data_IF_846078019100
#
_entry.id   IF_846078019100
#
_cell.length_a   1.000
_cell.length_b   1.000
_cell.length_c   1.000
_cell.angle_alpha   90.00
_cell.angle_beta   90.00
_cell.angle_gamma   90.00
#
_symmetry.space_group_name_H-M   'P 1'
#
loop_
_entity.id
_entity.type
_entity.pdbx_description
1 polymer ?
#
# COMPACT_ATOMS: atom_id res chain seq x y z
N UNK A 1 -14.89 5.86 19.18
CA UNK A 1 -14.48 5.48 17.51
C UNK A 1 -13.55 6.24 16.37
N UNK A 2 -13.33 7.48 16.66
CA UNK A 2 -11.83 7.84 15.96
C UNK A 2 -10.82 7.27 16.37
N UNK A 3 -10.60 6.84 17.27
CA UNK A 3 -9.35 6.71 18.09
C UNK A 3 -9.17 4.79 17.70
N UNK A 4 -10.19 4.45 17.40
CA UNK A 4 -9.97 2.70 16.93
C UNK A 4 -9.33 2.65 15.31
N UNK A 5 -9.96 3.63 14.28
CA UNK A 5 -9.90 3.27 13.35
C UNK A 5 -8.34 4.09 12.61
N UNK A 6 -7.67 4.74 13.87
CA UNK A 6 -6.55 5.05 13.00
C UNK A 6 -5.53 4.70 13.73
N UNK A 7 -5.21 3.76 14.80
CA UNK A 7 -4.53 2.65 15.22
C UNK A 7 -2.89 2.20 14.26
N UNK A 8 -2.10 2.83 14.34
CA UNK A 8 -1.46 2.12 13.45
C UNK A 8 -1.06 0.81 13.04
N UNK A 9 -1.46 -0.18 13.31
CA UNK A 9 -2.10 -1.64 13.48
C UNK A 9 -2.61 -1.89 12.26
N UNK A 10 -4.04 -1.19 12.23
CA UNK A 10 -4.96 -0.84 11.34
C UNK A 10 -4.41 -0.16 9.95
N UNK A 11 -3.59 0.53 10.15
CA UNK A 11 -3.01 1.21 9.12
C UNK A 11 -2.04 0.33 8.42
N UNK A 12 -1.26 -0.56 9.13
CA UNK A 12 -0.25 -1.61 8.67
C UNK A 12 -1.09 -2.69 8.05
N UNK A 13 -2.33 -2.59 8.53
CA UNK A 13 -2.88 -4.22 7.86
C UNK A 13 -3.65 -3.10 6.41
N UNK A 14 -3.97 -2.28 6.59
CA UNK A 14 -4.47 -1.61 5.50
C UNK A 14 -3.71 -1.09 3.75
N UNK A 15 -2.11 -1.36 4.45
CA UNK A 15 -1.19 -1.00 3.58
C UNK A 15 -0.98 -2.17 2.70
N UNK A 16 -0.75 -3.52 3.80
CA UNK A 16 -0.85 -4.79 2.67
C UNK A 16 -2.06 -5.24 2.12
N UNK A 17 -3.32 -4.97 2.56
CA UNK A 17 -4.38 -4.96 1.69
C UNK A 17 -4.45 -4.55 0.46
N UNK A 18 -3.86 -3.27 0.10
CA UNK A 18 -3.99 -2.07 -0.62
C UNK A 18 -2.82 -2.97 -1.66
N UNK A 19 -2.03 -3.65 -1.05
CA UNK A 19 -0.77 -3.96 -2.14
C UNK A 19 -1.43 -5.54 -2.48
N UNK A 20 -1.59 -6.15 -1.74
CA UNK A 20 -2.17 -7.30 -2.07
C UNK A 20 -3.51 -8.01 -2.96
N UNK A 21 -4.41 -6.79 -3.01
CA UNK A 21 -5.44 -6.94 -3.61
C UNK A 21 -4.88 -6.50 -4.90
N UNK A 22 -3.64 -6.00 -5.87
CA UNK A 22 -3.67 -6.04 -7.15
C UNK A 22 -3.51 -7.81 -7.44
N UNK A 23 -2.74 -8.30 -6.75
CA UNK A 23 -1.88 -9.49 -7.10
C UNK A 23 -3.20 -10.52 -7.64
N UNK A 24 -4.60 -10.38 -6.93
CA UNK A 24 -5.71 -11.03 -7.02
C UNK A 24 -6.73 -10.47 -8.57
N UNK A 25 -6.91 -8.94 -7.72
CA UNK A 25 -7.80 -8.29 -8.81
C UNK A 25 -7.10 -8.58 -10.39
N UNK A 26 -6.25 -8.26 -10.64
CA UNK A 26 -5.58 -8.12 -11.94
C UNK A 26 -5.63 -8.79 -13.05
N UNK A 27 -5.80 -10.19 -12.05
CA UNK A 27 -6.12 -11.96 -13.01
C UNK A 27 -7.45 -12.01 -13.34
N UNK A 28 -7.95 -10.97 -12.10
CA UNK A 28 -9.72 -11.18 -12.42
C UNK A 28 -10.51 -10.48 -13.63
N UNK A 29 -9.18 -9.11 -13.39
CA UNK A 29 -9.93 -7.62 -14.40
C UNK A 29 -9.60 -8.43 -15.86
N UNK A 30 -8.30 -8.87 -15.86
CA UNK A 30 -8.06 -9.35 -17.45
C UNK A 30 -8.91 -10.00 -18.40
N UNK A 31 -10.04 -11.04 -17.74
CA UNK A 31 -11.17 -12.11 -18.28
C UNK A 31 -12.13 -11.19 -19.26
N UNK A 32 -11.99 -9.75 -18.33
CA UNK A 32 -12.74 -8.61 -19.35
C UNK A 32 -12.08 -7.84 -20.45
N UNK A 33 -11.04 -8.03 -20.62
CA UNK A 33 -9.94 -6.88 -21.54
C UNK A 33 -10.65 -7.28 -23.06
N UNK A 34 -11.53 -8.70 -23.40
CA UNK A 34 -11.88 -8.88 -24.41
C UNK A 34 -13.50 -9.05 -25.10
N UNK A 35 -13.76 -8.59 -23.32
CA UNK A 35 -15.43 -8.78 -23.55
C UNK A 35 -16.12 -7.42 -23.82
N UNK A 36 -17.49 -7.74 -24.11
CA UNK A 36 -18.49 -6.08 -23.75
C UNK A 36 -18.19 -5.42 -22.45
N UNK A 37 -18.06 -5.83 -21.81
CA UNK A 37 -17.82 -5.49 -20.26
C UNK A 37 -16.29 -4.86 -20.34
N UNK A 38 -15.96 -4.51 -21.10
CA UNK A 38 -14.28 -3.92 -21.06
C UNK A 38 -13.76 -2.86 -20.75
N UNK A 39 -15.08 -1.94 -19.86
CA UNK A 39 -14.96 -0.76 -19.33
C UNK A 39 -14.39 -1.31 -17.68
N UNK A 40 -14.90 -2.72 -16.84
CA UNK A 40 -14.52 -3.44 -15.59
C UNK A 40 -12.75 -3.59 -16.31
N UNK A 41 -12.39 -4.13 -16.83
CA UNK A 41 -10.79 -3.98 -17.43
C UNK A 41 -10.17 -3.00 -17.33
N UNK A 42 -10.56 -1.83 -17.55
CA UNK A 42 -9.90 -0.41 -17.95
C UNK A 42 -10.21 -0.15 -16.11
N UNK A 43 -11.14 -0.01 -16.02
CA UNK A 43 -11.19 0.95 -15.21
C UNK A 43 -10.99 0.24 -13.73
N UNK A 44 -11.07 -1.18 -13.49
CA UNK A 44 -10.83 -1.89 -12.56
C UNK A 44 -9.30 -1.81 -12.27
N UNK A 45 -8.62 -2.39 -13.22
CA UNK A 45 -7.24 -2.13 -13.23
C UNK A 45 -6.57 -0.55 -12.96
N UNK A 46 -7.34 0.49 -13.52
CA UNK A 46 -6.82 1.59 -13.09
C UNK A 46 -7.14 2.19 -11.41
N UNK A 47 -8.39 1.68 -10.94
CA UNK A 47 -8.73 2.06 -9.66
C UNK A 47 -7.80 0.99 -8.67
N UNK A 48 -7.81 -0.34 -9.34
CA UNK A 48 -6.54 -1.07 -8.19
C UNK A 48 -5.35 -0.90 -8.38
N UNK A 49 -4.87 0.03 -9.27
CA UNK A 49 -3.51 0.65 -9.62
C UNK A 49 -3.28 1.50 -8.68
N UNK A 50 -4.70 2.85 -8.42
CA UNK A 50 -4.69 3.63 -7.26
C UNK A 50 -4.62 3.47 -5.65
N UNK A 51 -5.25 1.84 -5.83
CA UNK A 51 -4.96 1.43 -4.15
C UNK A 51 -3.53 1.27 -3.66
N UNK A 52 -3.13 0.76 -4.77
CA UNK A 52 -1.19 0.30 -4.92
C UNK A 52 -0.38 1.56 -4.41
N UNK A 53 -0.98 2.36 -5.23
CA UNK A 53 -0.51 4.06 -4.98
C UNK A 53 -0.30 4.43 -3.21
N UNK A 54 -1.80 4.73 -2.73
CA UNK A 54 -2.47 4.74 -1.95
C UNK A 54 -1.56 4.09 -0.59
N UNK A 55 -1.35 2.72 -0.91
CA UNK A 55 -0.95 1.96 0.23
C UNK A 55 0.47 2.54 0.06
N UNK A 56 1.20 2.14 -0.77
CA UNK A 56 3.01 2.79 -0.74
C UNK A 56 3.22 4.54 -0.39
N UNK A 57 1.93 5.18 -0.56
CA UNK A 57 1.88 6.38 0.22
C UNK A 57 1.91 6.65 1.72
N UNK A 58 1.01 5.59 1.95
CA UNK A 58 0.67 4.82 3.34
C UNK A 58 1.80 4.29 3.99
N UNK A 59 2.44 3.99 3.16
CA UNK A 59 3.45 2.53 4.20
C UNK A 59 5.20 3.52 4.16
N UNK A 60 5.81 4.84 3.33
CA UNK A 60 6.07 5.92 2.81
C UNK A 60 6.00 6.87 4.38
N UNK A 61 4.60 6.78 5.02
CA UNK A 61 4.36 7.54 6.33
C UNK A 61 4.16 7.09 7.33
N UNK A 62 4.22 5.75 7.48
CA UNK A 62 4.06 4.89 8.18
C UNK A 62 5.29 5.39 9.42
N UNK A 63 6.21 5.76 9.31
CA UNK A 63 7.05 5.86 10.37
C UNK A 63 6.82 7.17 11.60
N UNK A 64 6.16 7.70 10.85
CA UNK A 64 5.68 9.32 11.27
C UNK A 64 4.16 8.71 12.44
N UNK A 65 3.40 7.92 11.21
CA UNK A 65 2.18 7.67 12.29
C UNK A 65 2.56 6.94 13.03
N UNK A 66 3.29 5.87 13.00
CA UNK A 66 3.82 5.80 14.15
C UNK A 66 4.50 6.09 15.52
N UNK A 67 4.82 7.09 14.92
CA UNK A 67 6.04 8.37 15.77
C UNK A 67 5.27 9.20 16.31
N UNK A 68 3.67 9.70 15.89
CA UNK A 68 3.19 10.71 16.11
C UNK A 68 1.92 9.69 17.26
N UNK A 69 1.53 8.48 17.20
CA UNK A 69 0.71 7.59 17.93
C UNK A 69 1.70 7.16 19.22
N UNK A 70 2.64 7.11 18.94
CA UNK A 70 3.24 6.18 19.90
C UNK A 70 5.01 6.65 20.52
N UNK A 71 4.86 8.11 20.47
CA UNK A 71 6.55 8.87 20.55
C UNK A 71 6.99 8.11 22.02
N UNK A 72 6.88 7.83 23.04
CA UNK A 72 7.67 7.14 24.29
C UNK A 72 7.77 5.88 23.74
N UNK A 73 7.26 4.88 22.98
CA UNK A 73 7.44 3.71 22.71
C UNK A 73 7.92 3.33 21.87
N UNK A 74 8.45 4.69 20.97
CA UNK A 74 8.89 4.31 19.40
C UNK A 74 9.93 3.07 18.90
N UNK A 75 10.94 2.99 19.77
CA UNK A 75 12.06 2.07 19.80
C UNK A 75 11.58 0.52 20.58
N UNK A 76 10.51 0.27 21.23
CA UNK A 76 9.64 -0.60 20.97
C UNK A 76 8.91 -1.38 19.66
N UNK A 77 8.47 -0.47 18.80
CA UNK A 77 8.20 -0.64 18.02
C UNK A 77 8.16 -0.46 16.67
N UNK A 78 9.86 -0.80 16.96
CA UNK A 78 10.49 0.01 15.45
C UNK A 78 10.83 -1.16 14.83
N UNK A 79 10.05 -2.40 14.74
CA UNK A 79 9.63 -3.60 13.88
C UNK A 79 8.98 -3.72 12.78
N UNK A 80 7.80 -3.23 13.78
CA UNK A 80 6.37 -2.58 12.82
C UNK A 80 6.91 -1.72 11.64
N UNK A 81 7.40 -0.86 12.59
CA UNK A 81 7.59 0.71 11.37
C UNK A 81 8.70 0.01 10.47
N UNK A 82 9.88 -0.98 10.57
CA UNK A 82 10.36 -1.10 9.32
C UNK A 82 9.62 -2.21 8.30
N UNK A 83 8.84 -2.89 9.20
CA UNK A 83 7.40 -3.52 8.63
C UNK A 83 6.66 -3.26 7.26
N UNK A 84 6.23 -1.62 7.88
CA UNK A 84 5.27 -1.16 7.47
C UNK A 84 5.58 0.50 6.23
N UNK A 85 7.17 0.14 6.69
CA UNK A 85 7.58 0.92 5.63
C UNK A 85 8.85 0.26 4.04
N UNK A 86 8.72 -0.87 4.85
CA UNK A 86 9.72 -1.61 3.60
C UNK A 86 9.15 -1.43 1.96
N UNK A 87 7.59 -2.06 1.78
CA UNK A 87 7.36 -1.48 0.96
C UNK A 87 7.51 -0.28 -0.61
N UNK A 88 7.24 0.65 0.43
CA UNK A 88 7.98 2.09 0.16
C UNK A 88 9.37 2.01 0.04
N UNK A 89 9.93 2.06 0.57
CA UNK A 89 11.24 1.49 0.69
C UNK A 89 12.08 1.12 -0.69
N UNK A 90 11.53 -0.35 -1.06
CA UNK A 90 11.59 -0.86 -2.09
C UNK A 90 10.96 -0.60 -3.64
N UNK A 91 10.27 0.31 -3.95
CA UNK A 91 9.38 0.87 -4.63
C UNK A 91 9.97 1.81 -5.18
N UNK A 92 10.72 2.47 -4.22
CA UNK A 92 12.06 3.67 -4.05
C UNK A 92 12.88 3.54 -5.01
N UNK A 93 13.41 2.44 -4.18
CA UNK A 93 15.01 1.55 -4.79
C UNK A 93 14.72 1.06 -6.10
N UNK A 94 13.20 0.46 -6.61
CA UNK A 94 13.31 0.00 -7.92
C UNK A 94 12.90 1.62 -8.65
N UNK A 95 12.32 2.63 -8.39
CA UNK A 95 12.23 3.73 -9.19
C UNK A 95 13.66 4.09 -9.75
N UNK A 96 14.01 4.29 -8.65
CA UNK A 96 15.59 4.62 -8.66
C UNK A 96 16.06 3.98 -9.49
N UNK A 97 16.60 2.88 -9.85
CA UNK A 97 17.43 2.17 -10.27
C UNK A 97 16.36 1.49 -12.48
N UNK A 98 15.25 2.47 -12.37
CA UNK A 98 15.04 1.91 -13.41
C UNK A 98 15.38 3.33 -14.10
N UNK A 99 15.73 4.64 -13.36
CA UNK A 99 15.73 6.03 -14.26
C UNK A 99 17.55 5.93 -14.39
N UNK A 100 17.99 4.93 -13.69
CA UNK A 100 20.02 5.17 -13.98
C UNK A 100 20.55 4.26 -14.82
N UNK A 101 19.24 3.26 -15.81
CA UNK A 101 19.70 2.86 -16.56
C UNK A 101 18.99 3.58 -17.96
#
# INVERSE_FOLDING_TARGET
MKRFLLSYKIVLFLIFLFLAQYLILKGEFEIYRFSDNKYLYENGKQFSKGLVYIGLILSALFPLIVWFQRKKDFKKNIVWVIIGFFPALYYILLFILSYSI
#
